data_IF_906404771136
#
_entry.id   IF_906404771136
#
_cell.length_a   1.000
_cell.length_b   1.000
_cell.length_c   1.000
_cell.angle_alpha   90.00
_cell.angle_beta   90.00
_cell.angle_gamma   90.00
#
_symmetry.space_group_name_H-M   'P 1'
#
loop_
_entity.id
_entity.type
_entity.pdbx_description
1 polymer ?
#
# COMPACT_ATOMS: atom_id res chain seq x y z
N UNK A 1 -2.52 -4.71 -119.49
CA UNK A 1 -1.19 -3.28 -119.27
C UNK A 1 -1.68 -3.02 -118.08
N UNK A 2 -0.25 -3.32 -117.28
CA UNK A 2 -0.02 -2.91 -115.69
C UNK A 2 0.19 -1.24 -115.97
N UNK A 3 -0.58 -1.29 -114.51
CA UNK A 3 -0.50 0.15 -113.91
C UNK A 3 0.64 -0.13 -113.30
N UNK A 4 1.60 0.94 -113.41
CA UNK A 4 2.78 1.52 -112.66
C UNK A 4 2.53 2.47 -112.10
N UNK A 5 2.46 2.19 -110.39
CA UNK A 5 2.34 3.78 -109.60
C UNK A 5 3.07 4.31 -109.46
N UNK A 6 3.07 5.98 -110.27
CA UNK A 6 4.32 6.97 -110.33
C UNK A 6 3.70 7.49 -109.18
N UNK A 7 3.18 7.77 -107.85
CA UNK A 7 2.79 8.25 -106.67
C UNK A 7 4.87 9.05 -106.15
N UNK A 8 5.28 10.17 -106.28
CA UNK A 8 6.31 10.26 -105.11
C UNK A 8 6.07 10.26 -103.93
N UNK A 9 7.63 8.98 -103.19
CA UNK A 9 7.36 8.43 -102.28
C UNK A 9 6.90 9.48 -100.99
N UNK A 10 6.76 10.87 -100.83
CA UNK A 10 6.75 11.70 -99.87
C UNK A 10 5.16 12.03 -99.58
N UNK A 11 4.31 11.07 -100.69
CA UNK A 11 2.84 11.40 -100.61
C UNK A 11 2.52 9.87 -100.72
N UNK A 12 3.03 8.73 -100.32
CA UNK A 12 2.03 7.93 -100.59
C UNK A 12 1.84 7.72 -98.46
N UNK A 13 0.50 7.32 -98.69
CA UNK A 13 -0.47 6.71 -97.24
C UNK A 13 0.39 6.47 -96.31
N UNK A 14 0.95 6.81 -95.57
CA UNK A 14 1.93 5.82 -94.38
C UNK A 14 0.59 4.65 -94.03
N UNK A 15 1.27 3.51 -94.38
CA UNK A 15 0.15 2.26 -94.16
C UNK A 15 0.91 2.19 -92.93
N UNK A 16 -0.23 1.73 -91.79
CA UNK A 16 -0.14 1.39 -90.14
C UNK A 16 0.75 0.14 -90.19
N UNK A 17 2.37 0.04 -90.28
CA UNK A 17 2.47 -0.77 -89.85
C UNK A 17 2.49 -0.82 -88.38
N UNK A 18 1.02 -1.13 -87.96
CA UNK A 18 0.64 -1.99 -86.53
C UNK A 18 0.15 -2.66 -86.58
N UNK A 19 0.73 -4.03 -86.06
CA UNK A 19 0.36 -5.10 -86.04
C UNK A 19 -0.71 -5.02 -84.69
N UNK A 20 -1.95 -5.38 -84.81
CA UNK A 20 -3.33 -4.94 -83.71
C UNK A 20 -2.91 -5.25 -82.52
N UNK A 21 -1.89 -5.97 -82.02
CA UNK A 21 -1.59 -6.62 -80.63
C UNK A 21 -1.11 -5.08 -79.63
N UNK A 22 -0.75 -4.47 -80.75
CA UNK A 22 -0.25 -3.35 -79.83
C UNK A 22 -1.35 -2.33 -79.20
N UNK A 23 -2.38 -1.89 -79.39
CA UNK A 23 -2.94 -1.42 -79.61
C UNK A 23 -3.85 -1.74 -78.00
N UNK A 24 -4.27 -2.71 -78.03
CA UNK A 24 -4.74 -4.40 -76.73
C UNK A 24 -3.92 -4.25 -75.44
N UNK A 25 -2.28 -3.80 -75.84
CA UNK A 25 -1.37 -4.08 -74.52
C UNK A 25 -1.87 -2.60 -74.13
N UNK A 26 -1.35 -1.48 -74.94
CA UNK A 26 -1.85 -0.15 -73.86
C UNK A 26 -3.17 -0.27 -73.20
N UNK A 27 -4.45 -0.45 -73.55
CA UNK A 27 -5.41 -0.22 -73.17
C UNK A 27 -5.04 -1.47 -72.34
N UNK A 28 -4.79 -2.52 -71.73
CA UNK A 28 -4.52 -3.46 -70.84
C UNK A 28 -3.84 -2.47 -69.30
N UNK A 29 -2.41 -1.86 -70.09
CA UNK A 29 -1.97 -1.06 -69.57
C UNK A 29 -2.61 0.07 -68.49
N UNK A 30 -3.50 1.02 -69.47
CA UNK A 30 -4.06 2.24 -69.10
C UNK A 30 -5.35 1.53 -68.02
N UNK A 31 -6.09 0.33 -68.33
CA UNK A 31 -7.11 -0.58 -67.48
C UNK A 31 -6.16 -0.72 -66.23
N UNK A 32 -5.34 -1.52 -66.03
CA UNK A 32 -4.04 -1.78 -64.59
C UNK A 32 -4.39 -0.57 -64.56
N UNK A 33 -3.32 0.48 -64.44
CA UNK A 33 -3.42 2.16 -64.23
C UNK A 33 -4.59 2.36 -63.21
N UNK A 34 -5.84 2.45 -63.73
CA UNK A 34 -6.93 2.93 -63.42
C UNK A 34 -7.27 2.07 -62.27
N UNK A 35 -7.10 0.84 -62.00
CA UNK A 35 -7.79 -0.12 -60.92
C UNK A 35 -6.40 -0.18 -59.70
N UNK A 36 -5.47 0.64 -60.34
CA UNK A 36 -4.16 0.45 -59.35
C UNK A 36 -4.92 2.09 -58.91
N UNK A 37 -4.75 3.26 -59.34
CA UNK A 37 -5.37 4.15 -58.31
C UNK A 37 -6.64 4.60 -58.04
N UNK A 38 -7.48 3.43 -58.19
CA UNK A 38 -9.30 3.29 -57.36
C UNK A 38 -8.51 2.25 -55.87
N UNK A 39 -7.81 1.60 -56.32
CA UNK A 39 -7.48 1.09 -55.07
C UNK A 39 -6.69 1.96 -54.06
N UNK A 40 -5.79 2.67 -54.71
CA UNK A 40 -5.03 3.33 -54.06
C UNK A 40 -5.79 4.49 -52.94
N UNK A 41 -6.82 5.15 -53.74
CA UNK A 41 -7.74 6.13 -53.16
C UNK A 41 -8.71 5.14 -52.08
N UNK A 42 -9.21 3.92 -52.35
CA UNK A 42 -10.00 3.13 -51.12
C UNK A 42 -9.11 3.03 -50.26
N UNK A 43 -7.44 2.73 -50.41
CA UNK A 43 -6.86 2.41 -49.01
C UNK A 43 -6.50 3.48 -48.39
N UNK A 44 -6.80 4.94 -49.06
CA UNK A 44 -6.04 6.31 -48.31
C UNK A 44 -7.22 6.39 -47.01
N UNK A 45 -8.03 5.97 -47.96
CA UNK A 45 -9.92 6.21 -47.20
C UNK A 45 -10.08 5.50 -46.03
N UNK A 46 -9.40 4.34 -46.26
CA UNK A 46 -9.90 3.43 -45.15
C UNK A 46 -8.74 3.77 -43.95
N UNK A 47 -7.54 4.17 -44.31
CA UNK A 47 -6.42 4.45 -43.11
C UNK A 47 -7.39 5.67 -42.50
N UNK A 48 -7.72 6.88 -42.96
CA UNK A 48 -8.64 8.27 -42.63
C UNK A 48 -10.06 7.28 -41.40
N UNK A 49 -10.26 6.60 -42.22
CA UNK A 49 -11.38 6.24 -41.11
C UNK A 49 -11.08 5.04 -40.02
N UNK A 50 -9.85 4.54 -40.10
CA UNK A 50 -9.56 3.93 -38.73
C UNK A 50 -8.57 4.97 -38.07
N UNK A 51 -7.81 6.72 -38.45
CA UNK A 51 -7.94 7.19 -37.73
C UNK A 51 -8.93 7.95 -36.72
N UNK A 52 -9.79 8.01 -37.56
CA UNK A 52 -11.15 8.60 -36.76
C UNK A 52 -11.53 7.94 -35.82
N UNK A 53 -11.34 6.57 -35.94
CA UNK A 53 -12.09 5.31 -34.91
C UNK A 53 -10.77 5.44 -33.80
N UNK A 54 -10.29 5.47 -34.03
CA UNK A 54 -8.63 5.55 -32.72
C UNK A 54 -9.02 6.80 -32.36
N UNK A 55 -9.33 7.90 -33.33
CA UNK A 55 -9.34 9.54 -31.96
C UNK A 55 -10.44 9.56 -31.51
N UNK A 56 -12.05 8.80 -31.72
CA UNK A 56 -13.23 8.72 -31.04
C UNK A 56 -13.17 8.12 -29.58
N UNK A 57 -11.88 6.77 -30.03
CA UNK A 57 -11.97 5.39 -28.67
C UNK A 57 -10.88 6.22 -27.72
N UNK A 58 -9.68 7.08 -28.44
CA UNK A 58 -9.30 7.76 -27.14
C UNK A 58 -9.95 9.01 -26.68
N UNK A 59 -10.86 9.44 -27.05
CA UNK A 59 -11.73 10.62 -26.74
C UNK A 59 -12.87 10.23 -25.59
N UNK A 60 -13.28 8.73 -25.85
CA UNK A 60 -13.91 8.04 -25.29
C UNK A 60 -13.74 7.82 -23.69
N UNK A 61 -12.42 7.10 -23.91
CA UNK A 61 -11.51 6.10 -22.91
C UNK A 61 -10.74 7.61 -22.04
N UNK A 62 -10.72 8.58 -22.75
CA UNK A 62 -10.07 9.96 -21.84
C UNK A 62 -11.51 10.47 -20.55
N UNK A 63 -12.71 10.24 -21.55
CA UNK A 63 -13.41 10.71 -21.00
C UNK A 63 -14.02 9.68 -19.59
N UNK A 64 -13.71 8.51 -19.19
CA UNK A 64 -14.27 7.50 -18.81
C UNK A 64 -12.74 7.48 -17.73
N UNK A 65 -11.37 7.73 -17.50
CA UNK A 65 -10.36 7.99 -17.14
C UNK A 65 -11.02 9.30 -16.16
N UNK A 66 -11.16 10.44 -17.01
CA UNK A 66 -11.45 11.49 -16.15
C UNK A 66 -12.57 11.51 -15.70
N UNK A 67 -13.94 11.18 -15.20
CA UNK A 67 -14.85 10.84 -14.98
C UNK A 67 -14.37 9.68 -13.38
N UNK A 68 -13.20 8.68 -13.51
CA UNK A 68 -12.38 7.74 -12.97
C UNK A 68 -11.81 8.76 -11.49
N UNK A 69 -10.87 9.48 -12.32
CA UNK A 69 -10.41 10.17 -11.46
C UNK A 69 -11.14 11.41 -10.66
N UNK A 70 -11.97 11.66 -10.82
CA UNK A 70 -12.53 12.38 -10.40
C UNK A 70 -13.41 11.64 -9.24
N UNK A 71 -13.98 10.16 -9.17
CA UNK A 71 -14.28 9.45 -8.48
C UNK A 71 -13.12 9.33 -6.92
N UNK A 72 -11.79 9.45 -7.39
CA UNK A 72 -10.75 8.43 -7.21
C UNK A 72 -10.30 9.08 -5.71
N UNK A 73 -10.80 10.78 -5.33
CA UNK A 73 -10.78 11.18 -4.05
C UNK A 73 -11.41 10.78 -3.26
N UNK A 74 -13.16 10.33 -3.29
CA UNK A 74 -13.75 9.67 -2.84
C UNK A 74 -13.46 8.04 -2.12
N UNK A 75 -13.22 7.31 -3.03
CA UNK A 75 -12.54 5.90 -2.35
C UNK A 75 -11.24 6.52 -1.67
N UNK A 76 -10.63 7.14 -1.50
CA UNK A 76 -9.27 7.76 -0.28
C UNK A 76 -9.72 8.30 0.72
N UNK A 77 -10.93 9.09 0.47
CA UNK A 77 -11.71 9.13 2.01
C UNK A 77 -12.06 8.22 2.49
N UNK A 78 -12.99 7.26 2.45
CA UNK A 78 -12.93 5.82 3.30
C UNK A 78 -11.81 5.20 3.84
N UNK A 79 -10.82 5.15 2.50
CA UNK A 79 -9.48 4.60 3.31
C UNK A 79 -8.89 5.35 4.01
N UNK A 80 -8.57 6.72 4.13
CA UNK A 80 -8.08 7.53 5.02
C UNK A 80 -9.00 7.50 6.26
N UNK A 81 -10.45 7.19 6.46
CA UNK A 81 -11.24 7.15 7.18
C UNK A 81 -10.87 5.97 8.39
N UNK A 82 -11.47 4.65 7.39
CA UNK A 82 -11.18 3.04 7.88
C UNK A 82 -9.09 3.28 8.76
N UNK A 83 -8.59 3.68 8.28
CA UNK A 83 -7.02 4.23 8.64
C UNK A 83 -7.09 4.61 9.91
N UNK A 84 -7.80 5.92 10.16
CA UNK A 84 -7.55 6.50 11.23
C UNK A 84 -8.10 5.84 12.13
N UNK A 85 -9.58 5.25 11.92
CA UNK A 85 -10.85 4.27 12.82
C UNK A 85 -9.79 2.70 13.58
N UNK A 86 -9.25 2.43 12.56
CA UNK A 86 -8.46 1.60 13.35
C UNK A 86 -7.04 1.55 14.02
N UNK A 87 -6.30 2.91 13.56
CA UNK A 87 -5.87 3.73 14.43
C UNK A 87 -5.82 3.64 16.17
N UNK A 88 -7.03 4.55 15.84
CA UNK A 88 -7.72 4.45 17.22
C UNK A 88 -8.07 3.42 17.84
N UNK A 89 -8.63 2.61 17.40
CA UNK A 89 -8.96 1.34 18.08
C UNK A 89 -7.69 0.86 18.67
N UNK A 90 -6.72 0.68 17.70
CA UNK A 90 -5.36 0.05 18.47
C UNK A 90 -4.30 1.04 19.39
N UNK A 91 -4.39 2.28 19.34
CA UNK A 91 -3.97 2.90 20.59
C UNK A 91 -5.44 2.60 21.59
N UNK A 92 -6.24 2.77 21.83
CA UNK A 92 -7.44 2.27 22.59
C UNK A 92 -6.72 0.84 23.66
N UNK A 93 -6.78 -0.36 22.27
CA UNK A 93 -6.28 -1.34 22.78
C UNK A 93 -5.04 -1.52 23.52
N UNK A 94 -3.72 -0.85 23.17
CA UNK A 94 -2.97 -0.80 24.35
C UNK A 94 -2.65 0.12 25.05
N UNK A 95 -3.82 0.25 25.51
CA UNK A 95 -4.07 1.28 27.26
C UNK A 95 -4.22 0.56 28.10
N UNK A 96 -3.14 0.37 29.00
CA UNK A 96 -3.40 -0.19 30.07
C UNK A 96 -4.06 1.03 31.08
N UNK A 97 -5.16 0.11 32.05
CA UNK A 97 -6.09 0.80 32.54
C UNK A 97 -5.27 1.48 34.36
N UNK A 98 -4.70 2.13 34.07
CA UNK A 98 -3.60 2.67 35.52
C UNK A 98 -4.77 3.10 36.45
N UNK A 99 -5.54 3.56 36.17
CA UNK A 99 -6.19 4.15 37.57
C UNK A 99 -6.86 3.04 38.46
N UNK A 100 -7.82 2.10 37.72
CA UNK A 100 -7.97 1.02 38.48
C UNK A 100 -6.89 0.11 38.43
N UNK A 101 -5.74 -0.40 38.60
CA UNK A 101 -4.50 -0.59 38.85
C UNK A 101 -4.09 0.28 39.96
N UNK A 102 -3.75 1.28 39.79
CA UNK A 102 -3.26 2.00 41.13
C UNK A 102 -4.32 2.00 42.42
N UNK A 103 -5.86 2.55 42.24
CA UNK A 103 -6.91 2.18 42.90
C UNK A 103 -7.15 0.40 44.16
N UNK A 104 -6.39 -0.60 42.72
CA UNK A 104 -6.79 -1.79 43.43
C UNK A 104 -5.04 -2.56 44.51
N UNK A 105 -4.03 -1.69 43.77
CA UNK A 105 -2.87 -2.35 44.13
C UNK A 105 -2.73 -1.27 45.72
N UNK A 106 -3.55 -0.33 45.55
CA UNK A 106 -3.32 0.59 46.91
C UNK A 106 -4.04 -0.01 48.26
N UNK A 107 -5.18 -0.92 47.70
CA UNK A 107 -6.26 -1.64 48.63
C UNK A 107 -5.46 -2.96 49.03
N UNK A 108 -4.60 -3.44 48.21
CA UNK A 108 -3.98 -5.05 48.89
C UNK A 108 -2.86 -4.53 49.15
N UNK A 109 -1.80 -3.49 48.90
CA UNK A 109 -0.41 -3.20 49.50
C UNK A 109 -0.51 -3.24 51.17
N UNK A 110 0.37 -3.91 52.04
CA UNK A 110 0.56 -3.72 53.05
C UNK A 110 1.23 -2.51 53.66
N UNK A 111 0.91 -2.58 55.23
CA UNK A 111 1.58 -0.93 55.47
C UNK A 111 3.17 -1.23 55.94
N UNK A 112 3.98 -0.22 55.17
CA UNK A 112 5.79 0.12 55.06
C UNK A 112 5.78 -0.61 53.92
N UNK A 113 5.24 -0.97 52.94
CA UNK A 113 5.46 -1.59 51.57
C UNK A 113 5.90 0.17 50.49
N UNK A 114 6.57 0.21 50.04
CA UNK A 114 6.84 1.19 48.90
C UNK A 114 6.91 1.41 48.07
N UNK A 115 6.48 1.20 46.65
CA UNK A 115 6.96 0.95 45.01
C UNK A 115 7.74 2.47 44.85
N UNK A 116 8.42 1.92 44.38
CA UNK A 116 9.53 2.61 43.37
C UNK A 116 9.14 2.79 41.63
N UNK A 117 8.27 1.74 41.51
CA UNK A 117 8.22 2.10 39.58
C UNK A 117 7.44 0.48 39.57
N UNK A 118 6.23 1.04 38.76
CA UNK A 118 5.65 0.31 37.71
C UNK A 118 5.78 0.27 36.52
N UNK A 119 5.47 -1.49 35.86
CA UNK A 119 5.62 -1.06 34.27
C UNK A 119 4.72 -2.46 34.20
N UNK A 120 3.87 -2.15 33.21
CA UNK A 120 2.33 -3.06 32.57
C UNK A 120 2.84 -2.77 30.57
N UNK A 121 2.49 -4.21 30.85
CA UNK A 121 1.96 -4.47 29.52
C UNK A 121 0.92 -4.53 28.67
N UNK A 122 0.04 -4.48 27.77
CA UNK A 122 -1.35 -5.07 27.48
C UNK A 122 -0.94 -6.25 26.31
N UNK A 123 0.06 -6.37 25.25
CA UNK A 123 0.19 -7.27 24.49
C UNK A 123 1.08 -8.84 25.21
N UNK A 124 1.13 -8.48 26.37
CA UNK A 124 1.90 -9.94 27.55
C UNK A 124 3.31 -9.77 26.65
N UNK A 125 4.38 -8.65 26.37
CA UNK A 125 5.82 -8.47 26.25
C UNK A 125 6.10 -8.65 27.60
N UNK A 126 7.21 -9.49 27.68
CA UNK A 126 7.84 -9.05 29.22
C UNK A 126 8.95 -8.38 29.18
N UNK A 127 8.96 -7.25 29.71
CA UNK A 127 9.62 -6.14 29.74
C UNK A 127 11.40 -6.55 30.66
N UNK A 128 12.63 -6.46 29.66
CA UNK A 128 13.67 -6.73 29.75
C UNK A 128 13.65 -6.21 31.20
N UNK A 129 14.38 -6.63 32.01
CA UNK A 129 14.97 -6.91 33.28
C UNK A 129 15.45 -5.45 33.00
N UNK A 130 14.42 -4.29 33.78
CA UNK A 130 15.07 -3.14 33.78
C UNK A 130 16.47 -2.55 34.55
N UNK A 131 17.35 -2.32 34.24
CA UNK A 131 18.71 -1.55 34.61
C UNK A 131 17.97 -0.07 34.73
N UNK A 132 18.62 0.53 35.43
CA UNK A 132 17.66 1.87 36.03
C UNK A 132 18.14 2.78 34.74
N UNK A 133 17.32 3.83 34.84
CA UNK A 133 17.64 5.16 33.97
C UNK A 133 16.40 5.37 33.30
N UNK A 134 16.09 6.69 33.73
CA UNK A 134 14.40 6.72 33.37
C UNK A 134 15.08 7.54 31.64
N UNK A 135 14.79 7.43 30.63
CA UNK A 135 14.37 8.32 29.64
C UNK A 135 13.24 7.61 28.58
N UNK A 136 11.82 8.81 28.67
CA UNK A 136 11.35 8.75 27.68
C UNK A 136 11.76 8.41 26.29
N UNK A 137 11.34 7.16 25.57
CA UNK A 137 10.86 6.84 24.05
C UNK A 137 9.88 5.80 24.48
N UNK A 138 8.68 6.86 23.98
CA UNK A 138 7.57 6.72 22.74
C UNK A 138 8.07 6.04 21.46
N UNK A 139 8.76 5.13 21.13
CA UNK A 139 8.83 4.71 19.59
C UNK A 139 7.65 3.95 19.47
N UNK A 140 7.08 5.00 18.41
CA UNK A 140 5.87 4.69 17.69
C UNK A 140 6.75 3.63 16.53
N UNK A 141 6.44 2.25 17.32
CA UNK A 141 6.49 1.58 15.74
C UNK A 141 5.24 1.62 14.86
N UNK A 142 5.40 2.17 13.67
CA UNK A 142 4.69 1.87 12.81
C UNK A 142 4.85 0.61 12.21
N UNK A 143 4.62 -1.03 12.35
CA UNK A 143 4.85 -1.68 11.95
C UNK A 143 3.03 -2.23 11.37
N UNK A 144 2.78 -2.07 9.94
CA UNK A 144 2.07 -2.84 9.43
C UNK A 144 1.92 -4.81 10.17
N UNK A 145 0.98 -4.59 11.35
CA UNK A 145 0.35 -6.28 11.53
C UNK A 145 -0.96 -6.07 11.27
N UNK A 146 -0.90 -7.04 10.26
CA UNK A 146 -1.89 -7.89 10.03
C UNK A 146 -2.81 -8.29 10.60
N UNK A 147 -4.08 -8.64 10.66
CA UNK A 147 -5.30 -8.86 11.46
C UNK A 147 -5.12 -10.36 11.86
N UNK A 148 -4.29 -10.98 12.18
CA UNK A 148 -4.04 -12.55 12.53
C UNK A 148 -4.59 -12.41 13.93
N UNK A 149 -5.29 -13.47 14.65
CA UNK A 149 -5.91 -13.95 15.60
C UNK A 149 -4.66 -14.89 16.14
N UNK A 150 -3.60 -14.08 16.42
CA UNK A 150 -2.89 -14.96 17.78
C UNK A 150 -3.72 -15.01 19.14
N UNK A 151 -3.10 -15.45 19.92
CA UNK A 151 -3.10 -15.46 21.46
C UNK A 151 -2.65 -14.37 22.05
N UNK A 152 -3.24 -13.21 22.35
CA UNK A 152 -2.40 -12.22 22.86
C UNK A 152 -2.26 -12.80 24.18
N UNK A 153 -0.97 -12.38 24.53
CA UNK A 153 -0.28 -12.70 25.29
C UNK A 153 -0.81 -12.22 26.60
N UNK A 154 -0.71 -12.68 28.08
CA UNK A 154 -1.65 -11.88 29.18
C UNK A 154 -1.11 -10.90 29.67
N UNK A 155 -1.46 -9.90 29.68
CA UNK A 155 -1.14 -8.80 30.52
C UNK A 155 -0.11 -8.53 31.43
N UNK A 156 1.17 -8.17 31.26
CA UNK A 156 1.80 -8.27 32.31
C UNK A 156 2.17 -7.08 33.21
N UNK A 157 2.15 -7.17 34.61
CA UNK A 157 2.65 -6.07 35.84
C UNK A 157 4.37 -6.52 36.06
N UNK A 158 4.97 -5.43 36.19
CA UNK A 158 6.45 -5.24 37.07
C UNK A 158 6.17 -4.49 38.12
N UNK A 159 6.30 -4.60 39.30
CA UNK A 159 6.24 -3.84 40.62
C UNK A 159 7.74 -4.05 41.27
N UNK A 160 8.40 -2.76 41.52
CA UNK A 160 9.56 -2.30 42.23
C UNK A 160 9.12 -1.75 43.18
N UNK A 161 9.65 -2.40 44.64
CA UNK A 161 9.35 -1.09 45.56
C UNK A 161 10.65 -2.35 46.79
N UNK A 162 9.77 -1.35 48.13
CA UNK A 162 10.86 -1.53 48.86
C UNK A 162 9.94 -2.46 50.07
N UNK A 163 10.19 -3.32 50.79
CA UNK A 163 9.07 -3.61 52.59
C UNK A 163 10.31 -3.64 53.42
N UNK A 164 9.99 -3.66 54.29
CA UNK A 164 10.75 -3.55 56.13
C UNK A 164 11.21 -4.52 56.41
N UNK A 165 10.77 -5.93 55.49
CA UNK A 165 11.45 -7.19 55.93
C UNK A 165 10.53 -7.82 55.31
N UNK A 166 11.48 -9.47 55.11
CA UNK A 166 11.09 -10.47 54.00
C UNK A 166 9.82 -11.52 54.72
N UNK A 167 9.33 -11.11 55.97
CA UNK A 167 8.19 -11.67 55.86
C UNK A 167 7.00 -10.74 55.27
N UNK A 168 7.42 -9.38 54.94
CA UNK A 168 6.67 -8.45 54.38
C UNK A 168 6.45 -8.28 53.12
N UNK A 169 7.62 -8.87 52.43
CA UNK A 169 7.44 -9.45 50.99
C UNK A 169 6.79 -10.50 50.84
N UNK A 170 6.54 -11.65 51.53
CA UNK A 170 6.06 -12.98 51.51
C UNK A 170 4.33 -12.82 51.77
N UNK A 171 3.97 -11.65 52.52
CA UNK A 171 2.51 -11.40 52.23
C UNK A 171 2.29 -10.39 51.32
N UNK A 172 2.89 -9.56 51.05
CA UNK A 172 2.49 -8.91 49.68
C UNK A 172 2.66 -9.70 48.53
N UNK A 173 3.16 -11.13 48.10
CA UNK A 173 2.67 -11.65 47.00
C UNK A 173 1.86 -12.56 47.22
N UNK A 174 1.26 -13.04 48.57
CA UNK A 174 -0.12 -13.39 48.92
C UNK A 174 -1.09 -12.68 48.73
N UNK A 175 -0.61 -11.44 48.89
CA UNK A 175 -2.13 -10.39 49.03
C UNK A 175 -2.35 -9.71 46.98
N UNK A 176 -1.44 -10.14 46.72
CA UNK A 176 -1.52 -9.51 44.80
C UNK A 176 -1.72 -10.75 44.60
N UNK A 177 -1.99 -12.26 44.95
CA UNK A 177 -2.81 -12.94 44.39
C UNK A 177 -4.46 -12.82 44.53
N UNK A 178 -4.61 -11.78 45.07
CA UNK A 178 -6.07 -11.35 45.49
C UNK A 178 -6.55 -9.87 44.44
N UNK A 179 -5.94 -9.28 43.50
CA UNK A 179 -5.78 -8.46 42.75
C UNK A 179 -6.45 -9.21 41.60
N UNK A 180 -7.67 -8.06 40.81
CA UNK A 180 -8.22 -9.03 40.35
C UNK A 180 -7.46 -9.19 38.88
N UNK A 181 -7.95 -10.28 37.81
CA UNK A 181 -7.19 -11.23 37.29
C UNK A 181 -6.00 -11.33 37.31
N UNK A 182 -5.11 -11.41 38.73
CA UNK A 182 -3.90 -11.83 38.88
C UNK A 182 -3.78 -13.22 38.83
N UNK A 183 -3.31 -13.73 37.03
CA UNK A 183 -3.22 -15.32 37.33
C UNK A 183 -1.62 -15.91 37.96
N UNK A 184 -0.41 -15.39 37.50
CA UNK A 184 0.55 -15.51 38.24
C UNK A 184 1.44 -14.79 38.66
N UNK A 185 1.20 -14.78 39.92
CA UNK A 185 2.37 -13.42 40.82
C UNK A 185 4.23 -14.23 40.88
N UNK A 186 5.03 -13.93 40.70
CA UNK A 186 6.14 -14.16 40.45
C UNK A 186 6.94 -13.31 41.35
N UNK A 187 8.25 -13.47 42.39
CA UNK A 187 8.90 -12.66 42.82
C UNK A 187 10.42 -12.92 41.97
N UNK A 188 10.79 -11.87 41.17
CA UNK A 188 12.12 -11.57 40.10
C UNK A 188 13.44 -11.70 40.80
N UNK A 189 13.25 -11.11 42.03
CA UNK A 189 14.45 -10.45 42.59
C UNK A 189 13.96 -9.87 44.49
N UNK A 190 14.90 -10.30 45.10
CA UNK A 190 14.27 -10.03 46.66
C UNK A 190 16.45 -9.44 46.98
N UNK A 191 16.26 -8.66 47.70
CA UNK A 191 17.74 -8.48 48.20
C UNK A 191 17.62 -7.06 49.42
N UNK A 192 18.86 -7.03 50.10
CA UNK A 192 18.54 -5.98 51.04
C UNK A 192 18.87 -4.53 50.54
N UNK A 193 18.08 -3.83 50.55
CA UNK A 193 18.50 -2.60 49.93
C UNK A 193 19.94 -1.89 50.17
N UNK A 194 20.31 -2.11 49.83
CA UNK A 194 21.75 -0.25 49.89
C UNK A 194 20.54 0.51 49.77
N UNK A 195 21.07 1.08 50.80
CA UNK A 195 20.13 2.79 50.69
C UNK A 195 21.18 3.47 49.45
N UNK A 196 20.68 3.98 48.38
CA UNK A 196 20.97 4.81 47.86
C UNK A 196 20.97 6.27 48.26
N UNK A 197 21.51 6.22 49.41
CA UNK A 197 21.77 7.83 50.00
C UNK A 197 23.12 8.46 49.87
N UNK A 198 23.20 8.85 48.62
CA UNK A 198 24.79 9.55 48.13
C UNK A 198 24.54 10.00 46.87
N UNK A 199 23.61 11.22 46.76
CA UNK A 199 23.96 11.88 45.56
C UNK A 199 23.06 13.56 45.97
N UNK A 200 23.66 13.89 46.69
CA UNK A 200 23.10 15.71 47.00
C UNK A 200 23.73 16.27 47.89
N UNK A 201 24.78 16.21 48.66
CA UNK A 201 25.20 17.33 49.41
C UNK A 201 26.55 17.38 48.90
N UNK A 202 26.97 18.27 47.91
CA UNK A 202 28.44 18.92 48.05
C UNK A 202 28.50 20.19 47.03
#
# INVERSE_FOLDING_TARGET
>A
MRSVNLLPEQYRPRRPSGGAGGAYVVLGVLGALLVASVVYVLALNQIGAREDEIAKTKTEAAEAEAKSKALAPVANFLQVKQQREQSVKQLASERFDWERMVLELSRVMPAGVYLKSAQASVKGEPPEAAGGGGATSSTLASGTAAPTGEPTAPPTLNLKGCAPNQPTVATMLVRLRRLHHAADVKLTKSGEGEDQAAAGAA
#
